data_IF_939406128766
#
_entry.id   IF_939406128766
#
_cell.length_a   1.000
_cell.length_b   1.000
_cell.length_c   1.000
_cell.angle_alpha   90.00
_cell.angle_beta   90.00
_cell.angle_gamma   90.00
#
_symmetry.space_group_name_H-M   'P 1'
#
loop_
_entity.id
_entity.type
_entity.pdbx_description
1 polymer ?
#
# COMPACT_ATOMS: atom_id res chain seq x y z
N UNK A 1 -14.18 70.74 11.49
CA UNK A 1 -13.70 72.28 11.30
C UNK A 1 -14.44 73.22 12.43
N UNK A 2 -14.36 73.42 13.53
CA UNK A 2 -14.73 74.46 14.35
C UNK A 2 -14.03 74.60 15.20
N UNK A 3 -12.69 74.83 15.21
CA UNK A 3 -11.32 74.83 16.13
C UNK A 3 -11.13 76.55 16.18
N UNK A 4 -10.88 77.45 15.13
CA UNK A 4 -10.43 78.50 15.71
C UNK A 4 -11.27 79.23 16.52
N UNK A 5 -12.26 79.60 16.95
CA UNK A 5 -13.19 80.64 17.99
C UNK A 5 -12.76 79.83 19.39
N UNK A 6 -12.82 78.49 19.66
CA UNK A 6 -12.36 77.66 21.21
C UNK A 6 -10.74 78.26 21.98
N UNK A 7 -9.54 78.07 20.57
CA UNK A 7 -8.67 78.58 20.80
C UNK A 7 -8.09 80.11 21.06
N UNK A 8 -9.46 80.80 20.55
CA UNK A 8 -9.47 82.30 20.39
C UNK A 8 -9.74 82.53 22.12
N UNK A 9 -11.08 81.87 22.54
CA UNK A 9 -11.23 82.01 23.46
C UNK A 9 -10.43 81.80 24.68
N UNK A 10 -9.64 80.28 24.62
CA UNK A 10 -8.71 79.82 25.67
C UNK A 10 -7.34 80.70 25.82
N UNK A 11 -7.43 81.24 24.69
CA UNK A 11 -6.54 81.88 25.07
C UNK A 11 -6.27 83.75 25.29
N UNK A 12 -7.62 84.52 25.10
CA UNK A 12 -8.51 85.28 26.20
C UNK A 12 -8.17 84.75 27.70
N UNK A 13 -8.61 83.60 28.07
CA UNK A 13 -9.19 83.02 29.20
C UNK A 13 -7.75 83.06 30.18
N UNK A 14 -6.80 82.55 29.66
CA UNK A 14 -5.50 82.41 29.80
C UNK A 14 -4.63 83.48 30.73
N UNK A 15 -5.05 84.92 29.48
CA UNK A 15 -4.67 86.19 30.04
C UNK A 15 -5.82 87.26 31.40
N UNK A 16 -6.79 86.07 31.24
CA UNK A 16 -7.60 86.54 32.68
C UNK A 16 -7.20 86.16 34.06
N UNK A 17 -6.90 85.18 34.13
CA UNK A 17 -5.59 83.93 35.30
C UNK A 17 -5.12 84.66 35.64
N UNK A 18 -3.72 85.61 34.95
CA UNK A 18 -2.30 86.44 34.87
C UNK A 18 -3.13 88.18 35.83
N UNK A 19 -4.27 88.03 36.37
CA UNK A 19 -4.62 89.43 36.93
C UNK A 19 -4.02 89.77 37.92
N UNK A 20 -2.95 89.18 38.73
CA UNK A 20 -1.75 89.09 39.76
C UNK A 20 -0.91 90.45 39.46
N UNK A 21 -1.11 90.85 38.17
CA UNK A 21 0.12 92.26 37.38
C UNK A 21 -0.44 93.48 37.13
N UNK A 22 -1.46 93.70 37.45
CA UNK A 22 -2.71 95.06 37.31
C UNK A 22 -1.80 95.46 38.65
N UNK A 23 -1.26 97.18 38.56
CA UNK A 23 -1.51 97.87 39.76
C UNK A 23 -2.81 98.01 40.21
N UNK A 24 -3.43 98.88 41.06
CA UNK A 24 -4.42 99.01 41.96
C UNK A 24 -4.81 100.33 41.03
N UNK A 25 -5.86 100.18 40.00
CA UNK A 25 -6.51 100.92 39.41
C UNK A 25 -6.77 102.35 40.64
N UNK A 26 -7.51 101.27 41.58
CA UNK A 26 -8.56 102.45 42.56
C UNK A 26 -7.22 102.91 43.69
N UNK A 27 -7.72 104.14 43.58
CA UNK A 27 -6.99 105.19 45.31
C UNK A 27 -7.31 104.15 46.41
N UNK A 28 -8.59 103.55 46.87
CA UNK A 28 -9.07 102.86 47.57
C UNK A 28 -8.08 101.44 47.44
N UNK A 29 -8.15 100.81 46.79
CA UNK A 29 -7.47 99.49 46.34
C UNK A 29 -5.94 99.74 47.22
N UNK A 30 -5.51 100.84 46.79
CA UNK A 30 -4.01 101.29 47.15
C UNK A 30 -3.95 101.21 48.63
N UNK A 31 -4.86 101.95 49.08
CA UNK A 31 -4.68 102.38 50.53
C UNK A 31 -5.13 101.40 51.06
N UNK A 32 -6.01 100.35 51.29
CA UNK A 32 -6.38 98.91 51.19
C UNK A 32 -5.02 98.05 51.48
N UNK A 33 -4.29 98.00 50.30
CA UNK A 33 -3.02 97.33 50.72
C UNK A 33 -2.34 98.46 51.31
N UNK A 34 -2.12 99.58 51.22
CA UNK A 34 -0.88 99.85 52.23
C UNK A 34 -0.84 99.80 53.43
N UNK A 35 -2.38 99.75 54.02
CA UNK A 35 -2.91 99.43 55.60
C UNK A 35 -2.32 98.20 55.57
N UNK A 36 -3.07 97.07 54.41
CA UNK A 36 -1.88 95.46 54.78
C UNK A 36 -0.93 95.53 55.05
N UNK A 37 -0.19 96.57 54.17
CA UNK A 37 1.39 96.03 54.66
C UNK A 37 2.42 96.61 55.40
N UNK A 38 1.53 97.84 56.17
CA UNK A 38 1.50 98.90 57.37
C UNK A 38 1.24 97.89 58.63
N UNK A 39 0.46 96.87 58.86
CA UNK A 39 -0.07 96.30 59.79
C UNK A 39 0.60 94.89 59.35
N UNK A 40 1.16 94.51 58.72
CA UNK A 40 2.19 93.01 58.18
C UNK A 40 3.37 93.20 58.94
N UNK A 41 4.01 95.09 58.60
CA UNK A 41 5.43 95.46 59.17
C UNK A 41 5.47 95.51 60.83
N UNK A 42 3.92 96.40 60.80
CA UNK A 42 4.30 96.21 62.24
C UNK A 42 4.04 95.14 63.31
N UNK A 43 3.06 93.64 62.84
CA UNK A 43 3.07 92.61 63.54
C UNK A 43 4.19 91.78 63.72
N UNK A 44 5.37 91.83 62.34
CA UNK A 44 6.43 91.68 62.51
C UNK A 44 7.41 91.91 63.53
N UNK A 45 7.27 93.50 63.25
CA UNK A 45 8.15 94.10 64.51
C UNK A 45 7.52 93.60 65.98
N UNK A 46 6.13 93.32 66.20
CA UNK A 46 5.67 93.61 67.15
C UNK A 46 5.80 91.69 67.80
N UNK A 47 6.12 90.71 67.24
CA UNK A 47 6.43 89.94 67.34
C UNK A 47 7.72 89.49 68.01
N UNK A 48 8.80 90.16 67.41
CA UNK A 48 10.26 90.09 68.12
C UNK A 48 10.33 90.04 69.33
N UNK A 49 9.49 90.87 70.18
CA UNK A 49 9.74 91.12 71.78
C UNK A 49 9.62 90.45 72.08
N UNK A 50 8.15 89.22 72.41
CA UNK A 50 8.48 87.94 73.06
C UNK A 50 9.53 87.08 72.52
N UNK A 51 10.26 87.23 71.94
CA UNK A 51 11.15 86.12 71.06
C UNK A 51 12.87 86.76 71.44
N UNK A 52 13.15 88.22 71.62
CA UNK A 52 14.20 88.55 71.87
C UNK A 52 13.75 88.49 74.02
N UNK A 53 13.06 88.70 74.18
CA UNK A 53 13.05 88.42 75.81
C UNK A 53 13.37 86.69 76.28
N UNK A 54 12.76 86.36 75.56
CA UNK A 54 13.02 84.62 75.82
C UNK A 54 14.55 84.47 75.14
N UNK A 55 15.24 85.43 74.64
CA UNK A 55 16.63 85.08 74.61
C UNK A 55 17.59 86.29 74.92
N UNK A 56 17.24 87.29 75.91
CA UNK A 56 17.97 88.40 76.04
C UNK A 56 19.23 88.10 76.87
N UNK A 57 19.27 87.06 77.25
CA UNK A 57 21.31 86.71 77.92
C UNK A 57 21.95 86.50 76.32
N UNK A 58 21.45 86.25 75.47
CA UNK A 58 22.27 86.09 74.12
C UNK A 58 22.60 87.06 73.58
N UNK A 59 21.64 88.07 73.52
CA UNK A 59 21.44 88.95 72.34
C UNK A 59 21.32 90.46 73.28
N UNK A 60 21.88 90.72 74.68
CA UNK A 60 22.32 91.74 75.71
C UNK A 60 23.54 92.31 74.79
N UNK A 61 24.31 91.48 74.71
CA UNK A 61 26.00 93.16 74.27
C UNK A 61 25.43 93.77 72.97
N UNK A 62 24.31 93.15 71.89
CA UNK A 62 23.90 93.52 70.55
C UNK A 62 22.52 95.09 70.66
N UNK A 63 21.94 94.26 71.54
CA UNK A 63 20.90 95.32 72.02
C UNK A 63 21.31 96.40 72.51
N UNK A 64 22.05 96.59 73.39
CA UNK A 64 22.90 98.02 73.99
C UNK A 64 22.09 98.29 75.48
N UNK A 65 22.83 98.77 76.37
CA UNK A 65 22.36 99.03 77.99
C UNK A 65 21.17 99.66 78.03
N UNK A 66 20.68 100.39 76.89
CA UNK A 66 19.05 101.53 76.71
C UNK A 66 17.88 100.54 76.68
N UNK A 67 18.03 99.39 75.79
CA UNK A 67 17.28 98.50 74.71
C UNK A 67 16.99 97.43 75.96
N UNK A 68 17.97 97.05 75.72
CA UNK A 68 18.24 96.03 77.01
C UNK A 68 17.44 96.03 78.42
N UNK A 69 17.93 97.32 79.47
CA UNK A 69 17.19 97.41 80.09
C UNK A 69 15.36 98.09 80.00
N UNK A 70 14.90 98.50 78.90
CA UNK A 70 13.24 98.16 78.16
C UNK A 70 12.72 96.96 78.53
N UNK A 71 13.94 95.99 77.69
CA UNK A 71 13.14 94.76 77.71
C UNK A 71 13.07 93.67 79.09
N UNK A 72 14.35 94.31 79.78
CA UNK A 72 14.17 93.33 81.36
C UNK A 72 13.13 94.19 82.07
N UNK A 73 12.55 95.37 81.77
CA UNK A 73 11.59 95.93 82.20
C UNK A 73 10.14 95.52 81.95
N UNK A 74 10.30 95.38 80.49
CA UNK A 74 8.98 94.68 79.89
C UNK A 74 8.99 93.31 80.73
N UNK A 75 10.04 92.35 80.73
CA UNK A 75 9.75 91.16 80.90
C UNK A 75 9.11 90.82 82.81
N UNK A 76 9.70 91.65 83.67
CA UNK A 76 9.25 91.88 84.93
C UNK A 76 7.89 92.42 84.52
N UNK A 77 7.36 93.33 83.97
CA UNK A 77 5.91 93.70 83.63
C UNK A 77 5.22 92.34 82.86
N UNK A 78 5.65 91.45 82.44
CA UNK A 78 4.80 90.23 81.74
C UNK A 78 5.16 89.06 82.81
N UNK A 79 5.85 89.37 83.70
CA UNK A 79 6.19 88.47 84.79
C UNK A 79 4.54 88.54 85.81
N UNK A 80 5.11 89.58 86.41
CA UNK A 80 3.72 90.67 86.60
C UNK A 80 2.54 90.29 86.60
N UNK A 81 2.13 90.47 85.25
CA UNK A 81 0.96 89.98 84.61
C UNK A 81 0.72 88.72 84.59
N UNK A 82 1.39 87.63 83.97
CA UNK A 82 1.19 86.22 84.42
C UNK A 82 1.24 85.72 86.04
N UNK A 83 1.72 86.14 86.65
CA UNK A 83 2.29 85.81 88.02
C UNK A 83 0.08 86.55 88.54
N UNK A 84 0.04 87.29 87.89
CA UNK A 84 -1.62 88.13 88.71
C UNK A 84 -2.29 87.24 88.31
N UNK A 85 -2.19 87.49 86.64
CA UNK A 85 -3.04 86.26 85.90
C UNK A 85 -3.48 84.50 86.51
N UNK A 86 -2.10 84.12 86.81
CA UNK A 86 -2.15 83.02 87.73
C UNK A 86 -2.78 82.59 88.96
N UNK A 87 -2.55 84.22 90.14
CA UNK A 87 -3.39 84.25 91.14
C UNK A 87 -4.70 84.68 91.22
N UNK A 88 -5.42 84.58 90.15
CA UNK A 88 -6.46 85.14 90.02
C UNK A 88 -7.56 84.07 90.33
N UNK A 89 -7.47 82.63 90.53
CA UNK A 89 -8.34 81.48 90.69
C UNK A 89 -8.88 81.39 92.08
N UNK A 90 -8.73 82.14 93.22
CA UNK A 90 -9.34 81.99 94.43
C UNK A 90 -9.56 83.60 95.39
N UNK A 91 -10.62 83.80 95.15
CA UNK A 91 -10.60 85.08 95.98
C UNK A 91 -12.21 86.17 95.81
N UNK A 92 -12.72 86.69 96.93
CA UNK A 92 -13.94 87.22 96.69
C UNK A 92 -13.98 88.56 95.90
N UNK A 93 -15.56 88.81 95.72
CA UNK A 93 -16.01 90.05 94.96
C UNK A 93 -15.10 91.43 94.95
N UNK A 94 -14.89 91.65 95.71
CA UNK A 94 -14.63 92.46 96.45
C UNK A 94 -12.62 92.87 96.08
N UNK A 95 -12.31 91.79 95.98
CA UNK A 95 -10.87 91.97 95.64
C UNK A 95 -10.82 91.92 94.07
N UNK A 96 -12.00 91.96 93.07
CA UNK A 96 -11.83 91.80 91.87
C UNK A 96 -12.04 92.82 91.51
N UNK A 97 -12.46 93.97 91.55
CA UNK A 97 -12.39 95.51 91.50
C UNK A 97 -10.89 95.77 91.59
N UNK A 98 -10.30 95.62 92.67
CA UNK A 98 -9.65 96.26 92.97
C UNK A 98 -8.02 95.44 92.14
N UNK A 99 -8.15 94.41 92.13
CA UNK A 99 -7.24 93.63 90.87
C UNK A 99 -7.58 93.92 89.44
N UNK A 100 -9.06 94.06 89.02
CA UNK A 100 -9.18 94.76 87.73
C UNK A 100 -8.80 96.04 87.42
N UNK A 101 -8.43 96.82 88.58
CA UNK A 101 -8.17 98.19 88.62
C UNK A 101 -6.63 98.00 88.19
N UNK A 102 -5.33 97.26 89.23
CA UNK A 102 -3.86 96.45 88.73
C UNK A 102 -3.80 96.25 87.69
N UNK A 103 -4.47 95.48 87.06
CA UNK A 103 -4.73 94.67 85.74
C UNK A 103 -5.07 95.09 84.48
N UNK A 104 -5.92 96.44 84.70
CA UNK A 104 -5.84 97.83 83.89
C UNK A 104 -4.51 98.47 83.86
N UNK A 105 -3.73 99.05 85.01
CA UNK A 105 -2.59 99.41 85.09
C UNK A 105 -1.51 99.07 84.71
N UNK A 106 -1.16 97.93 85.02
CA UNK A 106 -0.48 96.78 84.42
C UNK A 106 -0.58 96.69 82.91
N UNK A 107 -1.34 96.55 82.28
CA UNK A 107 -1.62 96.35 80.85
C UNK A 107 -1.15 97.47 80.33
N UNK A 108 -1.87 99.04 81.04
CA UNK A 108 -0.76 100.25 80.30
C UNK A 108 -0.30 100.33 80.45
N UNK A 109 1.01 100.19 81.31
CA UNK A 109 2.03 99.83 81.86
C UNK A 109 2.70 99.03 80.84
N UNK A 110 2.10 97.82 80.72
CA UNK A 110 3.33 96.96 79.35
C UNK A 110 2.46 97.12 77.92
N UNK A 111 1.40 98.21 77.77
CA UNK A 111 1.57 98.59 76.42
C UNK A 111 2.22 99.88 76.60
N UNK A 112 2.13 100.58 77.22
CA UNK A 112 3.63 101.42 77.37
C UNK A 112 4.95 100.80 77.34
N UNK A 113 5.46 99.99 77.94
CA UNK A 113 6.35 99.37 77.61
C UNK A 113 6.76 98.35 75.94
N UNK A 114 5.50 98.19 75.75
CA UNK A 114 5.99 97.48 74.57
C UNK A 114 5.79 98.73 73.33
N UNK A 115 5.36 99.70 73.60
CA UNK A 115 5.26 100.95 72.99
C UNK A 115 7.09 101.79 72.87
N UNK A 116 7.27 101.51 74.36
CA UNK A 116 8.32 102.16 74.03
C UNK A 116 9.93 101.07 73.95
N UNK A 117 9.82 99.98 73.61
CA UNK A 117 10.16 99.00 72.99
C UNK A 117 10.36 99.18 71.49
N UNK A 118 9.08 99.31 70.98
CA UNK A 118 8.85 99.52 69.37
C UNK A 118 9.35 100.70 69.37
N UNK A 119 9.28 102.03 70.03
CA UNK A 119 9.65 103.23 69.54
C UNK A 119 11.29 102.41 69.47
N UNK A 120 12.08 102.17 70.05
CA UNK A 120 13.12 102.00 70.17
C UNK A 120 14.07 101.08 68.99
N UNK A 121 13.10 100.20 68.80
CA UNK A 121 13.47 98.96 67.72
C UNK A 121 13.18 100.12 66.42
N UNK A 122 12.15 100.93 66.25
CA UNK A 122 12.05 101.81 64.96
C UNK A 122 13.19 102.83 65.02
N UNK A 123 13.80 103.23 65.96
CA UNK A 123 15.03 104.22 66.04
C UNK A 123 16.49 103.26 65.43
N UNK A 124 15.94 102.03 65.73
CA UNK A 124 17.31 101.63 64.78
C UNK A 124 17.05 99.79 64.14
N UNK A 125 16.80 100.62 62.95
CA UNK A 125 16.05 99.38 61.99
C UNK A 125 16.94 98.10 61.62
N UNK A 126 18.48 98.58 61.27
CA UNK A 126 19.19 97.52 61.51
C UNK A 126 19.35 96.34 62.38
N UNK A 127 19.45 97.29 63.80
CA UNK A 127 19.19 96.33 64.59
C UNK A 127 17.82 95.10 64.43
N UNK A 128 17.02 95.97 64.28
CA UNK A 128 15.35 94.73 63.82
C UNK A 128 16.03 93.40 62.80
N UNK A 129 16.96 94.30 61.82
CA UNK A 129 16.83 93.41 60.78
C UNK A 129 18.00 92.22 61.01
N UNK A 130 19.02 92.70 61.69
CA UNK A 130 19.82 91.80 62.57
C UNK A 130 18.94 90.75 63.47
N UNK A 131 18.41 91.15 64.42
CA UNK A 131 17.62 90.43 65.37
C UNK A 131 16.31 89.40 64.19
N UNK A 132 16.23 89.65 63.51
CA UNK A 132 15.05 89.21 62.38
C UNK A 132 15.95 87.94 61.77
N UNK A 133 17.20 88.32 61.52
CA UNK A 133 18.22 87.05 61.53
C UNK A 133 19.11 85.73 62.37
N UNK A 134 18.87 86.53 63.35
CA UNK A 134 19.73 85.44 65.12
C UNK A 134 18.30 84.98 65.20
N UNK A 135 17.39 85.63 65.51
CA UNK A 135 16.18 84.66 66.28
C UNK A 135 14.81 83.61 65.98
N UNK A 136 15.30 83.27 64.56
CA UNK A 136 14.06 82.78 63.56
C UNK A 136 13.82 80.77 63.68
N UNK A 137 15.17 80.45 64.90
CA UNK A 137 15.01 78.82 64.64
C UNK A 137 13.59 78.09 65.55
N UNK A 138 13.07 78.94 65.81
CA UNK A 138 11.80 78.16 66.55
C UNK A 138 10.46 79.28 66.38
N UNK A 139 9.47 78.05 65.43
CA UNK A 139 8.06 78.08 65.09
C UNK A 139 7.40 78.58 66.53
N UNK A 140 6.95 80.38 66.35
CA UNK A 140 6.09 80.58 67.23
C UNK A 140 4.83 80.87 66.76
N UNK A 141 3.74 81.11 67.81
CA UNK A 141 2.23 81.41 67.48
C UNK A 141 2.07 82.68 66.47
N UNK A 142 3.22 83.72 67.07
CA UNK A 142 3.12 84.40 65.88
C UNK A 142 3.48 84.84 64.24
N UNK A 143 4.40 83.65 64.10
CA UNK A 143 4.96 83.08 63.35
C UNK A 143 3.68 82.85 61.72
N UNK A 144 3.15 81.77 62.72
CA UNK A 144 1.59 81.27 62.04
C UNK A 144 0.65 82.23 61.39
N UNK A 145 0.87 82.90 62.42
CA UNK A 145 -0.52 84.47 62.32
C UNK A 145 0.03 85.32 60.81
N UNK A 146 1.71 85.70 61.20
CA UNK A 146 2.10 86.11 59.83
C UNK A 146 2.15 85.71 58.53
N UNK A 147 1.74 84.36 58.74
CA UNK A 147 1.45 83.30 57.24
C UNK A 147 0.18 83.69 57.16
N UNK A 148 -0.55 83.03 57.88
CA UNK A 148 -2.29 83.35 57.20
C UNK A 148 -2.13 84.81 57.13
N UNK A 149 -1.68 85.64 57.53
CA UNK A 149 -2.02 86.98 57.06
C UNK A 149 -1.78 87.01 56.01
N UNK A 150 -0.30 86.94 55.47
CA UNK A 150 0.29 87.09 54.22
C UNK A 150 -0.62 86.30 53.17
N UNK A 151 -1.14 85.10 53.61
CA UNK A 151 -2.48 84.51 52.36
C UNK A 151 -3.62 85.46 52.49
N UNK A 152 -3.97 86.01 53.62
CA UNK A 152 -4.92 86.66 54.12
C UNK A 152 -4.62 88.28 52.81
N UNK A 153 -3.48 88.32 53.16
CA UNK A 153 -3.36 89.68 52.29
C UNK A 153 -2.92 89.46 50.83
N UNK A 154 -3.25 88.10 50.16
CA UNK A 154 -2.61 88.22 48.67
C UNK A 154 -4.38 87.23 48.21
N UNK A 155 -4.78 86.86 49.30
CA UNK A 155 -6.15 86.90 48.56
C UNK A 155 -6.80 88.20 48.73
N UNK A 156 -6.96 88.76 49.26
CA UNK A 156 -7.68 90.47 49.19
C UNK A 156 -7.16 90.91 48.35
N UNK A 157 -5.97 90.82 47.78
CA UNK A 157 -5.35 91.31 46.66
C UNK A 157 -6.02 90.74 45.70
N UNK A 158 -5.87 89.62 45.78
CA UNK A 158 -6.42 88.87 43.86
C UNK A 158 -8.46 89.80 44.06
N UNK A 159 -8.78 89.65 45.34
CA UNK A 159 -10.50 89.67 45.00
C UNK A 159 -10.71 91.29 45.17
N UNK A 160 -9.20 92.67 45.30
CA UNK A 160 -9.42 93.60 45.16
C UNK A 160 -9.09 94.00 43.55
N UNK A 161 -8.56 93.00 42.76
CA UNK A 161 -8.27 93.50 41.83
C UNK A 161 -8.69 92.09 40.29
N UNK A 162 -9.86 91.92 40.80
CA UNK A 162 -10.69 90.71 40.21
C UNK A 162 -11.74 91.83 39.84
N UNK A 163 -12.08 92.01 38.69
CA UNK A 163 -13.89 93.02 37.92
C UNK A 163 -15.04 91.86 38.73
N UNK A 164 -16.04 92.22 38.82
CA UNK A 164 -17.03 91.31 38.99
C UNK A 164 -17.73 90.37 37.67
N UNK A 165 -17.37 91.41 36.72
CA UNK A 165 -17.27 90.58 35.21
C UNK A 165 -16.19 89.52 34.75
N UNK A 166 -15.31 89.72 35.11
CA UNK A 166 -14.17 88.82 35.17
C UNK A 166 -14.23 87.43 35.98
N UNK A 167 -14.51 87.65 37.27
CA UNK A 167 -15.33 86.47 37.94
C UNK A 167 -16.33 85.55 37.34
N UNK A 168 -17.55 86.55 36.88
CA UNK A 168 -18.33 85.69 36.17
C UNK A 168 -17.74 85.08 34.90
N UNK A 169 -17.13 85.73 34.09
CA UNK A 169 -16.51 85.07 33.31
C UNK A 169 -15.67 84.13 33.28
N UNK A 170 -14.69 83.72 34.68
CA UNK A 170 -13.83 82.43 34.99
C UNK A 170 -15.03 81.47 35.60
N UNK A 171 -15.74 81.75 36.20
CA UNK A 171 -16.89 80.98 36.32
C UNK A 171 -17.78 79.97 35.21
N UNK A 172 -18.00 80.94 34.60
CA UNK A 172 -18.73 80.26 33.11
C UNK A 172 -17.66 79.89 32.52
N UNK A 173 -16.64 79.79 31.82
CA UNK A 173 -15.69 79.37 31.36
C UNK A 173 -14.94 78.02 32.05
N UNK A 174 -15.21 77.60 33.43
CA UNK A 174 -14.95 76.33 34.21
C UNK A 174 -15.99 76.05 34.16
N UNK A 175 -17.06 76.28 34.22
CA UNK A 175 -18.30 75.48 34.17
C UNK A 175 -18.69 74.64 32.53
N UNK A 176 -18.51 75.23 31.47
CA UNK A 176 -18.14 74.72 30.12
C UNK A 176 -17.32 74.41 30.09
N UNK A 177 -15.80 73.89 30.96
CA UNK A 177 -14.98 72.61 30.76
C UNK A 177 -15.62 71.82 31.34
N UNK A 178 -16.22 72.03 32.70
CA UNK A 178 -16.51 70.89 33.19
C UNK A 178 -17.65 70.18 32.65
N UNK A 179 -18.29 70.93 31.94
CA UNK A 179 -19.73 70.12 30.89
C UNK A 179 -18.69 69.55 29.81
N UNK A 180 -17.77 70.00 28.99
CA UNK A 180 -17.40 69.45 28.11
C UNK A 180 -16.37 68.38 28.96
N UNK A 181 -15.56 68.25 29.73
CA UNK A 181 -14.83 67.52 30.52
C UNK A 181 -16.14 65.83 31.22
N UNK A 182 -17.37 66.77 31.20
CA UNK A 182 -18.50 65.21 31.40
C UNK A 182 -18.67 64.57 30.06
N UNK A 183 -19.26 65.37 29.21
CA UNK A 183 -19.32 64.73 27.72
C UNK A 183 -17.88 63.69 27.18
N UNK A 184 -16.99 64.15 27.33
CA UNK A 184 -15.40 63.56 27.37
C UNK A 184 -15.22 62.24 28.08
N UNK A 185 -15.71 62.51 29.08
CA UNK A 185 -15.40 61.06 29.91
C UNK A 185 -16.71 60.26 29.56
N UNK A 186 -17.97 60.81 29.54
CA UNK A 186 -19.38 59.55 28.77
C UNK A 186 -19.02 58.98 27.31
N UNK A 187 -17.97 59.96 26.42
CA UNK A 187 -17.60 59.39 25.21
C UNK A 187 -16.50 59.02 25.24
N UNK A 188 -15.75 58.76 25.94
CA UNK A 188 -14.51 57.41 26.48
C UNK A 188 -15.15 56.43 27.34
N UNK A 189 -15.95 56.38 27.96
CA UNK A 189 -16.76 55.62 28.42
C UNK A 189 -17.61 54.41 27.54
N UNK A 190 -18.06 55.01 26.75
CA UNK A 190 -19.60 54.39 25.74
C UNK A 190 -17.94 53.73 24.85
N UNK A 191 -16.71 54.51 24.13
CA UNK A 191 -15.61 53.83 23.12
C UNK A 191 -15.20 52.91 23.94
N UNK A 192 -15.01 52.98 25.38
CA UNK A 192 -14.36 51.70 26.32
C UNK A 192 -15.33 50.17 25.83
N UNK A 193 -16.66 50.83 26.46
CA UNK A 193 -17.80 49.48 26.35
C UNK A 193 -17.60 49.12 24.71
N UNK A 194 -17.67 50.14 23.84
CA UNK A 194 -17.47 49.56 22.61
C UNK A 194 -16.37 48.75 22.07
N UNK A 195 -15.70 49.06 22.90
CA UNK A 195 -14.42 48.27 22.66
C UNK A 195 -14.03 47.05 23.50
N UNK A 196 -14.75 46.81 24.25
CA UNK A 196 -14.93 45.77 25.29
C UNK A 196 -15.88 44.95 24.91
N UNK A 197 -16.65 44.85 24.42
CA UNK A 197 -17.87 44.48 23.72
C UNK A 197 -17.45 43.61 22.21
N UNK A 198 -16.49 44.75 21.51
CA UNK A 198 -16.42 44.05 20.51
C UNK A 198 -15.03 42.71 20.49
N UNK A 199 -14.02 43.55 21.29
CA UNK A 199 -12.96 42.28 21.82
C UNK A 199 -13.47 40.79 21.86
N UNK A 200 -14.54 40.92 23.18
CA UNK A 200 -15.32 39.70 23.76
C UNK A 200 -16.12 38.94 22.63
N UNK A 201 -16.53 39.59 21.54
CA UNK A 201 -17.42 39.32 20.22
C UNK A 201 -16.49 38.54 19.53
N UNK A 202 -15.32 39.05 19.06
CA UNK A 202 -14.17 38.46 18.46
C UNK A 202 -13.03 36.90 19.12
N UNK A 203 -13.06 37.21 20.78
CA UNK A 203 -12.86 36.02 21.60
C UNK A 203 -13.70 35.08 21.22
N UNK A 204 -15.52 35.20 21.62
CA UNK A 204 -16.26 34.17 21.52
C UNK A 204 -16.14 33.79 19.94
N UNK A 205 -15.91 34.03 18.28
CA UNK A 205 -15.52 33.71 17.55
C UNK A 205 -14.19 32.89 17.29
N UNK A 206 -12.90 33.27 18.15
CA UNK A 206 -11.86 32.36 17.88
C UNK A 206 -11.90 31.47 18.88
N UNK A 207 -12.83 30.85 20.03
CA UNK A 207 -12.77 30.02 20.63
C UNK A 207 -14.17 29.14 19.78
N UNK A 208 -15.18 29.28 19.09
CA UNK A 208 -15.87 28.77 18.24
C UNK A 208 -14.77 28.11 16.77
N UNK A 209 -14.21 29.04 16.61
CA UNK A 209 -13.13 28.18 15.13
C UNK A 209 -12.48 27.27 15.78
N UNK A 210 -11.44 27.55 16.94
CA UNK A 210 -10.88 26.31 18.13
C UNK A 210 -11.49 24.93 18.17
N UNK A 211 -12.50 25.59 18.16
CA UNK A 211 -13.66 24.03 18.61
C UNK A 211 -13.39 23.37 17.05
N UNK A 212 -14.07 24.23 15.86
CA UNK A 212 -13.88 23.46 14.65
C UNK A 212 -12.55 22.86 14.45
N UNK A 213 -11.62 23.37 14.40
CA UNK A 213 -10.52 23.43 14.40
C UNK A 213 -9.68 21.95 14.55
N UNK A 214 -10.04 22.22 16.11
CA UNK A 214 -9.86 20.83 17.06
C UNK A 214 -10.58 18.87 16.44
N UNK A 215 -12.01 19.80 16.32
CA UNK A 215 -13.02 18.63 15.82
C UNK A 215 -12.27 18.37 14.22
N UNK A 216 -12.13 18.89 13.16
CA UNK A 216 -11.43 18.77 12.17
C UNK A 216 -10.28 18.25 12.37
N UNK A 217 -8.94 18.32 13.21
CA UNK A 217 -8.27 17.35 13.70
C UNK A 217 -8.41 16.42 14.16
N UNK A 218 -9.29 16.24 14.58
CA UNK A 218 -9.91 15.01 15.21
C UNK A 218 -10.45 13.90 13.73
N UNK A 219 -11.42 14.84 13.21
CA UNK A 219 -11.92 13.84 12.08
C UNK A 219 -10.59 13.22 10.85
N UNK A 220 -9.91 14.19 11.36
CA UNK A 220 -8.37 13.70 9.93
C UNK A 220 -7.88 12.97 10.50
N UNK A 221 -7.69 12.62 11.74
CA UNK A 221 -6.45 11.70 12.50
C UNK A 221 -7.47 10.35 12.07
N UNK A 222 -8.92 10.05 12.72
CA UNK A 222 -9.15 8.97 12.76
C UNK A 222 -9.87 8.56 11.83
N UNK A 223 -9.97 9.09 9.98
CA UNK A 223 -10.53 8.97 8.59
C UNK A 223 -8.78 8.55 8.22
N UNK A 224 -7.31 9.50 8.17
CA UNK A 224 -6.13 8.63 8.31
C UNK A 224 -5.95 7.17 9.08
N UNK A 225 -6.34 7.28 10.40
CA UNK A 225 -6.60 5.08 10.79
C UNK A 225 -7.34 4.41 10.16
N UNK A 226 -8.59 5.66 10.11
CA UNK A 226 -9.41 4.23 9.39
C UNK A 226 -8.94 3.46 7.54
N UNK A 227 -8.21 4.86 7.06
CA UNK A 227 -7.64 4.48 5.89
C UNK A 227 -6.04 3.53 5.93
N UNK A 228 -5.63 3.91 6.94
CA UNK A 228 -4.23 2.52 7.45
C UNK A 228 -4.74 1.47 7.27
N UNK A 229 -5.67 1.13 8.52
CA UNK A 229 -6.30 0.18 8.77
C UNK A 229 -6.87 -0.58 7.84
N UNK A 230 -7.62 -0.49 6.52
CA UNK A 230 -8.30 -0.80 5.85
C UNK A 230 -7.41 -0.96 4.29
N UNK A 231 -6.09 -0.08 4.59
CA UNK A 231 -5.17 -0.23 3.30
C UNK A 231 -4.54 -1.60 3.70
N UNK A 232 -4.28 -1.98 4.99
CA UNK A 232 -3.33 -3.40 6.03
C UNK A 232 -4.19 -4.50 5.46
N UNK A 233 -5.25 -4.21 5.99
CA UNK A 233 -6.13 -5.25 5.56
C UNK A 233 -6.45 -5.36 4.11
N UNK A 234 -6.47 -5.02 2.85
CA UNK A 234 -6.85 -5.48 1.64
C UNK A 234 -5.14 -6.03 1.66
N UNK A 235 -4.02 -5.37 2.22
CA UNK A 235 -2.83 -6.39 1.66
C UNK A 235 -2.78 -7.57 2.25
N UNK A 236 -3.47 -7.60 3.29
CA UNK A 236 -3.39 -8.97 4.36
C UNK A 236 -4.09 -10.02 3.56
N UNK A 237 -5.02 -9.45 3.24
CA UNK A 237 -6.27 -10.22 2.26
C UNK A 237 -5.69 -10.51 0.92
N UNK A 238 -4.93 -9.92 0.44
CA UNK A 238 -4.40 -10.00 -0.64
C UNK A 238 -3.31 -10.88 -0.94
N UNK A 239 -2.33 -11.26 0.29
CA UNK A 239 -1.37 -11.30 0.53
C UNK A 239 -1.63 -13.18 0.49
N UNK A 240 -3.10 -13.53 1.33
CA UNK A 240 -3.48 -14.80 1.39
C UNK A 240 -3.98 -15.48 0.27
N UNK A 241 -4.52 -14.67 -0.80
CA UNK A 241 -4.86 -15.03 -1.44
C UNK A 241 -4.72 -15.70 -2.64
N UNK A 242 -2.79 -14.40 -2.22
CA UNK A 242 -1.83 -14.90 -3.30
C UNK A 242 -1.03 -16.33 -3.18
N UNK A 243 -0.84 -16.49 -1.99
CA UNK A 243 -0.55 -18.03 -1.13
C UNK A 243 -1.08 -18.72 -1.64
N UNK A 244 -2.59 -18.60 -1.13
CA UNK A 244 -3.87 -19.92 -1.88
C UNK A 244 -3.50 -20.02 -2.97
N UNK A 245 -3.41 -18.88 -3.98
CA UNK A 245 -3.52 -19.40 -5.34
C UNK A 245 -2.01 -20.05 -5.76
N UNK A 246 -0.75 -19.52 -5.02
CA UNK A 246 0.19 -20.40 -5.12
C UNK A 246 0.33 -21.69 -4.77
N UNK A 247 -0.36 -22.12 -3.69
CA UNK A 247 -0.35 -23.53 -3.11
C UNK A 247 -1.47 -24.23 -4.22
N UNK A 248 -2.53 -23.56 -4.33
CA UNK A 248 -3.44 -24.32 -5.46
C UNK A 248 -2.64 -24.75 -6.99
N UNK A 249 -1.75 -24.02 -7.60
CA UNK A 249 -1.34 -23.94 -8.61
C UNK A 249 0.17 -24.54 -8.46
N UNK A 250 0.70 -25.14 -7.33
CA UNK A 250 1.43 -25.72 -7.19
C UNK A 250 1.15 -27.53 -6.92
N UNK A 251 -0.22 -27.34 -6.50
CA UNK A 251 -0.47 -28.52 -5.97
C UNK A 251 -1.20 -29.14 -7.88
N UNK A 252 -1.49 -28.28 -8.42
CA UNK A 252 -2.03 -28.80 -9.70
C UNK A 252 -0.88 -29.27 -10.80
N UNK A 253 0.21 -28.86 -10.59
CA UNK A 253 1.07 -29.01 -11.24
C UNK A 253 1.77 -30.03 -10.73
N UNK A 254 2.02 -30.78 -9.26
CA UNK A 254 2.27 -31.78 -8.74
C UNK A 254 1.32 -32.93 -9.64
N UNK A 255 0.18 -32.91 -9.56
CA UNK A 255 -0.67 -33.73 -10.11
C UNK A 255 -0.59 -33.93 -11.71
N UNK A 256 -0.42 -32.84 -12.14
CA UNK A 256 -0.03 -33.00 -13.88
C UNK A 256 1.13 -33.69 -14.36
N UNK A 257 2.26 -33.88 -13.25
CA UNK A 257 3.35 -34.44 -13.31
C UNK A 257 3.34 -35.79 -13.05
N UNK A 258 2.62 -36.07 -11.92
CA UNK A 258 2.24 -37.28 -11.71
C UNK A 258 1.87 -38.01 -12.53
N UNK A 259 0.86 -37.55 -13.60
CA UNK A 259 0.19 -38.36 -14.61
C UNK A 259 1.22 -38.05 -15.77
N UNK A 260 1.74 -37.12 -15.79
CA UNK A 260 3.01 -37.54 -16.92
C UNK A 260 4.06 -38.43 -16.45
N UNK A 261 4.40 -38.62 -15.49
CA UNK A 261 5.15 -39.71 -15.03
C UNK A 261 4.31 -41.25 -15.54
N UNK A 262 3.59 -40.84 -14.92
CA UNK A 262 2.32 -42.16 -15.23
C UNK A 262 2.34 -42.86 -16.62
N UNK A 263 1.58 -41.87 -17.51
CA UNK A 263 1.62 -42.21 -18.87
C UNK A 263 3.27 -42.36 -19.48
N UNK A 264 4.22 -41.99 -19.26
CA UNK A 264 5.44 -42.12 -19.57
C UNK A 264 5.84 -43.96 -19.62
N UNK A 265 5.28 -44.01 -18.18
CA UNK A 265 5.67 -45.69 -17.47
C UNK A 265 4.58 -46.61 -18.15
N UNK A 266 3.20 -45.99 -18.61
CA UNK A 266 2.71 -47.17 -19.69
C UNK A 266 2.84 -46.67 -21.12
N UNK A 267 3.29 -45.40 -21.34
CA UNK A 267 3.78 -46.03 -23.17
C UNK A 267 4.97 -46.76 -23.19
N UNK A 268 5.86 -46.76 -22.21
CA UNK A 268 7.25 -47.61 -22.39
C UNK A 268 6.78 -48.95 -21.87
N UNK A 269 5.95 -49.43 -21.03
CA UNK A 269 5.52 -50.71 -20.79
C UNK A 269 4.85 -51.28 -22.06
N UNK A 270 4.08 -50.05 -22.69
CA UNK A 270 3.32 -50.53 -24.21
C UNK A 270 4.26 -50.86 -25.35
N UNK A 271 5.16 -50.36 -25.23
CA UNK A 271 6.31 -49.95 -26.64
C UNK A 271 7.30 -51.50 -26.29
N UNK A 272 7.78 -51.86 -25.15
CA UNK A 272 8.41 -53.32 -24.74
C UNK A 272 7.46 -54.39 -24.55
N UNK A 273 6.23 -54.53 -25.06
CA UNK A 273 4.99 -55.21 -25.02
C UNK A 273 5.03 -55.23 -26.43
N UNK A 274 4.86 -54.15 -27.39
CA UNK A 274 4.75 -54.43 -28.75
C UNK A 274 6.12 -55.07 -29.28
N UNK A 275 7.08 -54.68 -28.41
CA UNK A 275 8.20 -55.20 -29.43
C UNK A 275 8.49 -55.90 -29.22
N UNK A 276 8.10 -57.10 -27.83
CA UNK A 276 8.25 -58.33 -27.61
C UNK A 276 7.12 -59.48 -28.45
N UNK A 277 5.86 -58.53 -29.07
CA UNK A 277 5.23 -59.38 -29.71
C UNK A 277 5.87 -59.64 -31.25
N UNK A 278 5.90 -58.92 -31.46
CA UNK A 278 6.55 -58.14 -33.05
C UNK A 278 7.59 -59.14 -33.09
N UNK A 279 8.60 -59.36 -32.32
CA UNK A 279 9.98 -59.93 -32.41
C UNK A 279 9.31 -61.48 -32.55
N UNK A 280 8.11 -62.29 -31.57
CA UNK A 280 7.17 -63.02 -31.74
C UNK A 280 7.17 -63.67 -32.68
N UNK A 281 6.53 -62.73 -33.78
CA UNK A 281 5.58 -62.69 -34.43
C UNK A 281 6.77 -63.38 -35.95
N UNK A 282 7.84 -62.12 -35.80
CA UNK A 282 9.16 -62.43 -37.26
C UNK A 282 9.72 -63.82 -36.68
N UNK A 283 9.90 -64.09 -35.47
CA UNK A 283 10.48 -65.72 -35.23
C UNK A 283 9.39 -66.78 -35.77
N UNK A 284 8.01 -66.49 -35.52
CA UNK A 284 6.80 -67.60 -36.11
C UNK A 284 7.20 -67.62 -37.48
N UNK A 285 7.64 -66.18 -38.47
CA UNK A 285 7.76 -65.95 -39.59
C UNK A 285 8.37 -66.76 -39.91
N UNK A 286 9.95 -66.53 -39.74
CA UNK A 286 11.21 -67.57 -39.85
C UNK A 286 10.99 -68.57 -39.93
N UNK A 287 10.36 -69.58 -39.15
CA UNK A 287 10.34 -70.62 -38.67
C UNK A 287 9.23 -71.70 -39.95
N UNK A 288 8.02 -70.99 -39.87
CA UNK A 288 7.14 -70.90 -41.54
C UNK A 288 7.77 -70.76 -42.81
N UNK A 289 8.93 -70.02 -43.12
CA UNK A 289 9.61 -69.68 -43.97
C UNK A 289 10.58 -70.87 -44.38
N UNK A 290 11.11 -71.06 -43.43
CA UNK A 290 11.92 -72.18 -43.13
C UNK A 290 11.34 -73.53 -43.61
N UNK A 291 9.91 -74.01 -42.99
CA UNK A 291 9.62 -74.81 -43.19
C UNK A 291 8.69 -75.28 -44.88
N UNK A 292 8.22 -74.23 -44.97
CA UNK A 292 7.96 -74.02 -46.57
C UNK A 292 9.43 -74.00 -47.33
N UNK A 293 10.55 -73.67 -47.69
CA UNK A 293 11.57 -74.10 -47.94
C UNK A 293 11.98 -75.34 -47.98
N UNK A 294 12.24 -75.92 -46.71
CA UNK A 294 12.24 -77.31 -46.56
C UNK A 294 11.11 -78.23 -47.48
N UNK A 295 10.02 -77.87 -47.61
CA UNK A 295 8.88 -78.83 -48.47
C UNK A 295 9.49 -78.70 -49.81
N UNK A 296 9.47 -77.22 -50.56
CA UNK A 296 10.13 -77.05 -51.77
C UNK A 296 11.47 -77.90 -51.96
N UNK A 297 12.29 -77.71 -51.00
CA UNK A 297 13.36 -78.79 -51.72
C UNK A 297 13.04 -80.40 -51.42
N UNK A 298 12.28 -80.79 -50.77
CA UNK A 298 11.49 -82.16 -51.06
C UNK A 298 11.23 -82.02 -52.03
N UNK A 299 10.19 -81.16 -52.43
CA UNK A 299 9.30 -81.56 -53.74
C UNK A 299 10.08 -81.41 -55.01
N UNK A 300 10.86 -80.45 -55.08
CA UNK A 300 12.69 -80.03 -55.73
C UNK A 300 13.21 -81.55 -56.07
N UNK A 301 13.49 -82.27 -54.92
CA UNK A 301 14.33 -83.79 -55.20
C UNK A 301 13.25 -84.72 -55.78
N UNK A 302 11.90 -84.92 -54.98
CA UNK A 302 11.51 -85.78 -55.47
C UNK A 302 11.12 -85.94 -56.98
N UNK A 303 10.92 -84.21 -57.41
CA UNK A 303 10.59 -84.21 -58.54
C UNK A 303 11.82 -84.68 -59.82
N UNK A 304 12.90 -84.45 -59.18
CA UNK A 304 14.16 -84.67 -60.13
C UNK A 304 14.58 -86.39 -59.87
N UNK A 305 14.15 -87.02 -59.24
CA UNK A 305 14.19 -88.27 -58.78
C UNK A 305 12.97 -89.01 -59.99
N UNK A 306 11.85 -88.76 -59.87
CA UNK A 306 10.90 -89.07 -60.93
C UNK A 306 11.05 -88.73 -62.07
N UNK A 307 12.09 -87.72 -62.25
CA UNK A 307 12.23 -87.42 -64.02
C UNK A 307 13.48 -88.31 -64.21
N UNK A 308 14.34 -88.62 -63.45
CA UNK A 308 15.75 -89.49 -63.56
C UNK A 308 15.39 -90.98 -63.95
N UNK A 309 13.76 -91.54 -63.11
CA UNK A 309 13.19 -92.81 -62.98
C UNK A 309 12.85 -92.73 -64.40
N UNK A 310 11.87 -92.08 -64.75
CA UNK A 310 11.23 -91.49 -65.77
C UNK A 310 12.13 -91.67 -67.55
N UNK A 311 13.08 -90.94 -67.34
CA UNK A 311 14.38 -90.69 -68.32
C UNK A 311 14.87 -92.38 -68.32
N UNK A 312 15.18 -93.24 -67.58
CA UNK A 312 15.86 -94.22 -67.10
C UNK A 312 14.68 -95.65 -68.25
N UNK A 313 13.04 -95.45 -67.71
CA UNK A 313 12.12 -96.66 -68.55
C UNK A 313 12.19 -96.43 -69.54
N UNK A 314 12.10 -94.72 -69.94
CA UNK A 314 12.13 -94.43 -71.60
C UNK A 314 13.30 -95.27 -72.30
N UNK A 315 14.18 -94.97 -71.57
CA UNK A 315 15.61 -95.55 -72.20
C UNK A 315 15.29 -97.08 -73.08
N UNK A 316 15.37 -97.38 -71.28
CA UNK A 316 14.99 -99.13 -71.60
C UNK A 316 13.91 -99.42 -72.46
N UNK A 317 13.05 -98.94 -72.40
CA UNK A 317 11.56 -99.04 -73.54
C UNK A 317 11.71 -98.46 -74.85
N UNK A 318 12.99 -97.85 -75.52
CA UNK A 318 13.51 -97.38 -76.36
C UNK A 318 14.56 -99.01 -77.05
N UNK A 319 14.84 -99.49 -75.68
CA UNK A 319 16.01 -100.13 -76.32
C UNK A 319 15.18 -101.91 -76.82
N UNK A 320 14.59 -101.62 -75.84
CA UNK A 320 13.37 -102.88 -75.85
C UNK A 320 12.73 -103.06 -77.26
N UNK A 321 12.34 -101.84 -77.24
CA UNK A 321 11.39 -101.41 -78.87
C UNK A 321 12.00 -101.62 -79.99
N UNK A 322 13.63 -101.56 -79.84
CA UNK A 322 14.51 -101.28 -81.11
C UNK A 322 14.84 -103.25 -81.05
N UNK A 323 15.08 -103.63 -79.76
CA UNK A 323 15.42 -105.49 -79.55
C UNK A 323 14.01 -106.16 -80.56
N UNK A 324 12.85 -104.77 -80.10
CA UNK A 324 11.06 -106.32 -80.57
C UNK A 324 11.45 -105.66 -81.95
N UNK A 325 11.46 -104.49 -82.66
CA UNK A 325 12.04 -104.63 -83.77
C UNK A 325 12.76 -105.58 -85.16
N UNK A 326 14.16 -105.69 -84.11
CA UNK A 326 14.26 -106.66 -85.10
C UNK A 326 14.43 -108.34 -84.44
N UNK A 327 13.71 -108.32 -83.39
CA UNK A 327 13.16 -109.49 -83.62
C UNK A 327 12.04 -110.05 -84.37
N UNK A 328 11.35 -108.83 -84.68
CA UNK A 328 10.45 -109.00 -85.64
C UNK A 328 10.10 -109.40 -87.18
N UNK A 329 11.19 -108.48 -87.42
CA UNK A 329 12.66 -108.39 -88.95
C UNK A 329 13.00 -109.92 -89.38
N UNK A 330 13.49 -110.53 -88.20
CA UNK A 330 13.80 -111.81 -88.03
C UNK A 330 12.86 -112.98 -88.18
N UNK A 331 11.62 -112.52 -87.54
CA UNK A 331 10.45 -113.55 -87.77
C UNK A 331 10.09 -113.48 -88.44
N UNK A 332 9.76 -112.46 -89.32
CA UNK A 332 9.32 -111.91 -90.80
C UNK A 332 10.26 -113.06 -91.59
N UNK A 333 11.29 -112.74 -91.84
CA UNK A 333 12.25 -113.73 -92.55
C UNK A 333 12.51 -115.55 -92.36
N UNK A 334 11.96 -115.63 -91.08
CA UNK A 334 12.12 -117.14 -90.70
C UNK A 334 10.22 -117.72 -91.20
N UNK A 335 9.23 -116.84 -91.02
CA UNK A 335 8.23 -117.16 -91.64
C UNK A 335 8.50 -117.57 -93.43
N UNK A 336 9.23 -116.18 -94.06
CA UNK A 336 9.07 -117.13 -95.61
C UNK A 336 9.83 -117.99 -95.76
N UNK A 337 10.62 -118.23 -94.90
CA UNK A 337 11.48 -119.28 -95.10
C UNK A 337 10.71 -120.40 -94.60
N UNK A 338 10.14 -120.80 -93.68
CA UNK A 338 9.33 -121.72 -93.18
C UNK A 338 8.42 -121.96 -94.24
N UNK A 339 7.30 -120.86 -94.68
CA UNK A 339 6.55 -121.18 -95.76
C UNK A 339 7.25 -121.39 -97.24
N UNK A 340 8.17 -121.73 -97.42
CA UNK A 340 9.13 -122.16 -98.55
C UNK A 340 9.50 -123.66 -98.38
N UNK A 341 9.41 -123.79 -96.96
CA UNK A 341 9.94 -125.19 -96.49
C UNK A 341 8.46 -126.00 -96.30
N UNK A 342 7.78 -125.37 -96.34
CA UNK A 342 6.60 -126.04 -96.24
C UNK A 342 5.70 -126.47 -97.74
N UNK A 343 5.88 -125.32 -98.65
CA UNK A 343 6.01 -125.45 -99.84
C UNK A 343 6.38 -126.54 -100.50
N UNK A 344 7.89 -126.78 -100.61
CA UNK A 344 9.06 -127.68 -100.74
C UNK A 344 8.71 -128.70 -100.68
N UNK A 345 8.05 -129.32 -98.93
CA UNK A 345 7.43 -130.41 -98.27
C UNK A 345 6.57 -130.72 -99.12
N UNK A 346 5.21 -129.95 -99.61
CA UNK A 346 3.75 -130.42 -100.36
C UNK A 346 4.63 -130.51 -101.74
N UNK A 347 4.96 -130.33 -102.67
CA UNK A 347 5.71 -130.34 -104.11
C UNK A 347 6.38 -132.12 -103.60
N UNK A 348 6.91 -131.95 -102.82
CA UNK A 348 7.91 -133.42 -102.61
C UNK A 348 6.51 -134.60 -102.38
N UNK A 349 5.61 -134.28 -101.27
CA UNK A 349 5.00 -134.93 -101.16
C UNK A 349 3.96 -136.01 -102.07
N UNK A 350 3.64 -134.43 -103.08
CA UNK A 350 2.62 -134.85 -104.20
C UNK A 350 3.31 -135.73 -104.91
N UNK A 351 4.73 -135.17 -105.50
CA UNK A 351 5.71 -135.97 -106.37
C UNK A 351 5.69 -137.19 -105.85
N UNK A 352 5.79 -137.65 -104.73
CA UNK A 352 5.93 -139.02 -103.88
C UNK A 352 4.71 -139.74 -104.46
N UNK A 353 3.60 -139.38 -104.40
CA UNK A 353 2.26 -139.73 -104.73
C UNK A 353 2.11 -139.88 -106.14
N UNK A 354 2.79 -138.83 -106.86
CA UNK A 354 2.37 -138.96 -108.37
C UNK A 354 3.29 -140.47 -108.53
N UNK A 355 4.30 -140.60 -108.42
CA UNK A 355 5.27 -141.72 -108.01
C UNK A 355 5.06 -143.11 -107.65
N UNK A 356 4.09 -142.98 -107.06
CA UNK A 356 3.63 -144.43 -106.45
C UNK A 356 2.53 -144.80 -106.86
N UNK A 357 1.54 -143.39 -107.78
CA UNK A 357 0.28 -143.62 -108.56
C UNK A 357 1.75 -144.54 -109.94
N UNK A 358 2.18 -144.23 -110.52
CA UNK A 358 2.73 -144.18 -111.73
C UNK A 358 3.04 -146.14 -111.57
N UNK A 359 3.60 -146.02 -110.14
CA UNK A 359 4.39 -147.33 -109.91
C UNK A 359 2.91 -148.21 -110.02
N UNK A 360 2.29 -147.89 -109.03
CA UNK A 360 1.40 -148.92 -109.02
C UNK A 360 0.93 -149.38 -110.45
N UNK A 361 0.32 -148.41 -111.29
CA UNK A 361 0.23 -148.97 -113.00
C UNK A 361 0.95 -149.67 -113.51
N UNK A 362 2.16 -149.46 -113.65
CA UNK A 362 3.32 -150.16 -113.94
C UNK A 362 3.06 -151.43 -113.07
N UNK A 363 2.94 -151.72 -111.37
CA UNK A 363 2.96 -152.81 -111.13
C UNK A 363 1.77 -153.91 -111.39
N UNK A 364 0.67 -153.18 -112.08
CA UNK A 364 -0.83 -153.89 -112.58
C UNK A 364 -0.46 -154.39 -114.02
N UNK A 365 0.20 -153.70 -114.89
CA UNK A 365 0.61 -153.87 -115.76
C UNK A 365 1.76 -154.97 -115.83
N UNK A 366 3.17 -155.11 -115.21
CA UNK A 366 3.27 -156.10 -114.75
C UNK A 366 3.36 -157.59 -114.19
N UNK A 367 2.00 -157.49 -113.34
CA UNK A 367 1.38 -158.71 -112.87
C UNK A 367 0.56 -159.04 -114.04
N UNK A 368 -0.25 -158.52 -114.88
CA UNK A 368 -0.82 -158.79 -115.57
C UNK A 368 0.26 -159.79 -117.21
N UNK A 369 1.29 -158.98 -117.38
CA UNK A 369 2.19 -159.81 -118.21
C UNK A 369 2.54 -160.87 -117.40
N UNK A 370 3.27 -161.27 -115.98
CA UNK A 370 3.54 -162.29 -115.34
C UNK A 370 2.47 -163.37 -115.41
N UNK A 371 1.44 -162.65 -114.76
CA UNK A 371 0.47 -163.51 -115.04
C UNK A 371 0.03 -164.50 -116.34
N UNK A 372 0.12 -163.71 -117.29
CA UNK A 372 0.10 -164.93 -118.66
C UNK A 372 1.29 -165.87 -118.97
N UNK A 373 2.51 -165.11 -118.54
CA UNK A 373 3.54 -166.01 -118.83
C UNK A 373 3.72 -167.00 -117.62
N UNK A 374 4.04 -166.78 -116.97
CA UNK A 374 3.06 -168.13 -115.29
C UNK A 374 2.09 -169.16 -116.25
N UNK A 375 1.19 -168.45 -116.56
CA UNK A 375 0.60 -169.81 -116.88
C UNK A 375 0.94 -170.31 -118.32
N UNK A 376 1.40 -169.74 -119.28
CA UNK A 376 2.26 -170.37 -120.19
C UNK A 376 3.57 -171.52 -119.98
N UNK A 377 3.82 -170.96 -119.18
CA UNK A 377 5.22 -171.74 -118.40
C UNK A 377 4.15 -173.00 -118.25
N UNK A 378 2.97 -173.49 -116.72
CA UNK A 378 2.77 -174.10 -116.53
C UNK A 378 1.97 -175.42 -117.34
N UNK A 379 2.01 -175.09 -118.61
CA UNK A 379 1.23 -175.55 -119.91
C UNK A 379 2.37 -176.33 -120.61
N UNK A 380 3.64 -176.21 -120.50
CA UNK A 380 4.70 -176.59 -121.37
C UNK A 380 5.45 -178.00 -120.49
N UNK A 381 5.42 -177.88 -119.28
CA UNK A 381 6.19 -178.84 -118.53
C UNK A 381 5.63 -180.59 -117.99
N UNK A 382 4.30 -180.69 -118.54
CA UNK A 382 3.85 -181.87 -117.90
C UNK A 382 2.95 -182.76 -118.84
N UNK A 383 3.65 -184.11 -119.09
CA UNK A 383 3.12 -185.66 -119.37
C UNK A 383 4.07 -186.80 -119.07
N UNK A 384 3.51 -187.81 -118.44
CA UNK A 384 2.48 -188.12 -117.92
C UNK A 384 2.97 -189.52 -116.72
N UNK A 385 2.05 -189.64 -115.30
CA UNK A 385 1.18 -190.69 -114.87
C UNK A 385 0.30 -190.00 -113.69
N UNK A 386 -0.76 -189.95 -114.05
CA UNK A 386 -1.81 -190.62 -113.78
C UNK A 386 -1.98 -190.73 -111.75
N UNK A 387 -2.69 -190.29 -111.45
CA UNK A 387 -4.45 -190.92 -110.87
C UNK A 387 -5.08 -189.95 -109.95
N UNK A 388 -6.49 -190.01 -109.93
CA UNK A 388 -7.61 -189.78 -109.21
C UNK A 388 -8.32 -188.63 -108.49
N UNK A 389 -9.06 -188.25 -108.26
CA UNK A 389 -10.62 -188.11 -107.27
C UNK A 389 -10.59 -186.79 -106.92
N UNK A 390 -11.89 -186.81 -106.88
CA UNK A 390 -12.90 -185.46 -105.84
C UNK A 390 -12.94 -184.53 -105.41
N UNK A 391 -13.31 -183.27 -106.02
CA UNK A 391 -15.44 -182.84 -105.46
C UNK A 391 -14.87 -182.01 -103.86
N UNK A 392 -15.95 -180.86 -103.83
CA UNK A 392 -16.82 -180.71 -104.37
C UNK A 392 -17.13 -179.53 -102.86
N UNK A 393 -17.97 -178.39 -103.62
CA UNK A 393 -19.04 -177.35 -102.80
C UNK A 393 -18.04 -176.17 -102.98
N UNK A 394 -19.04 -175.03 -103.68
CA UNK A 394 -20.34 -174.96 -103.68
C UNK A 394 -20.23 -174.13 -102.54
N UNK A 395 -20.66 -172.40 -102.28
CA UNK A 395 -20.74 -171.98 -101.27
C UNK A 395 -20.94 -170.34 -102.09
N UNK A 396 -22.56 -169.94 -101.59
CA UNK A 396 -22.80 -168.87 -101.84
C UNK A 396 -22.94 -167.87 -100.83
N UNK A 397 -22.86 -166.70 -100.72
CA UNK A 397 -22.52 -165.82 -99.54
C UNK A 397 -23.00 -164.27 -100.07
N UNK A 398 -23.87 -164.00 -99.77
CA UNK A 398 -24.15 -162.27 -100.27
C UNK A 398 -23.73 -161.27 -98.72
N UNK A 399 -23.73 -160.67 -98.86
CA UNK A 399 -23.97 -159.27 -97.49
C UNK A 399 -22.57 -158.54 -97.69
N UNK A 400 -23.09 -156.82 -98.16
CA UNK A 400 -23.78 -156.09 -97.25
C UNK A 400 -23.23 -155.82 -95.69
N UNK A 401 -23.02 -154.38 -95.56
CA UNK A 401 -23.32 -153.52 -94.40
C UNK A 401 -21.48 -153.07 -94.45
N UNK A 402 -21.18 -151.71 -94.68
CA UNK A 402 -22.42 -150.61 -94.12
C UNK A 402 -21.89 -150.16 -92.83
N UNK A 403 -21.37 -149.01 -93.01
CA UNK A 403 -21.09 -147.77 -91.98
C UNK A 403 -19.87 -148.34 -90.84
N UNK A 404 -19.32 -147.15 -90.33
CA UNK A 404 -19.82 -146.18 -89.98
C UNK A 404 -18.68 -145.77 -88.72
N UNK A 405 -18.63 -143.83 -88.94
CA UNK A 405 -18.59 -143.37 -87.70
C UNK A 405 -17.01 -143.43 -87.49
N UNK A 406 -16.05 -142.24 -86.84
CA UNK A 406 -16.27 -141.23 -86.78
C UNK A 406 -15.04 -140.46 -85.00
N UNK A 407 -15.35 -139.16 -85.04
CA UNK A 407 -14.58 -138.75 -83.86
C UNK A 407 -12.93 -138.61 -84.11
N UNK A 408 -12.59 -137.45 -83.26
CA UNK A 408 -13.25 -136.17 -83.11
C UNK A 408 -12.39 -134.64 -83.09
#
# INVERSE_FOLDING_TARGET
MAAPEEATIMSGAMKMFDSCHLKPESLETGRIRNVLDETMAKLELSSLIPRVVDSLDMCADVLGPEITNSLIEHQKLSNELEQLLASSGDGNTGEAEEQRGRLCLLEQRLKCSVRNVLRLFLANPLLCQALKDEVWDRESPAEEFLKAFGEFRYFMLERLLTSPMEEEEKTRLLAGISLQMKKNTEAIAALQAELAAATRAREEEILKKETVIKDLQTSMRDLTAACLASTQQIRQEGEQQQEEMLRASRARRAGLQQHLQQLQVQLNALVLEHRASELALRKRKCRMETEIGNWIQKYNTDMAEKQAEYKEVRAAYAEEKAQLSLLMEKRELLLQEYSQIEEERRIHQEKKEQALKELTIMTLAATRIQAFWRGYLVRSLLRPKRKKKKKQGKGKGKGKGKGKKAKK
#
